data_IF_719735437790
#
_entry.id   IF_719735437790
#
_cell.length_a   1.000
_cell.length_b   1.000
_cell.length_c   1.000
_cell.angle_alpha   90.00
_cell.angle_beta   90.00
_cell.angle_gamma   90.00
#
_symmetry.space_group_name_H-M   'P 1'
#
loop_
_entity.id
_entity.type
_entity.pdbx_description
1 polymer ?
#
# COMPACT_ATOMS: atom_id res chain seq x y z
N UNK A 1 14.50 -46.63 17.56
CA UNK A 1 15.29 -45.43 17.23
C UNK A 1 14.19 -45.35 16.12
N UNK A 2 13.21 -44.20 16.13
CA UNK A 2 12.59 -43.66 15.11
C UNK A 2 12.90 -42.71 14.85
N UNK A 3 13.84 -42.02 14.01
CA UNK A 3 14.55 -40.68 13.25
C UNK A 3 12.82 -40.45 12.67
N UNK A 4 11.79 -39.53 13.30
CA UNK A 4 10.85 -39.15 13.23
C UNK A 4 11.54 -37.48 11.64
N UNK A 5 11.17 -38.37 10.11
CA UNK A 5 11.34 -37.75 9.17
C UNK A 5 9.92 -36.39 9.44
N UNK A 6 10.84 -35.18 9.76
CA UNK A 6 10.24 -33.87 9.88
C UNK A 6 9.87 -33.80 8.58
N UNK A 7 8.87 -34.18 7.77
CA UNK A 7 8.70 -33.77 6.94
C UNK A 7 7.98 -32.20 6.39
N UNK A 8 9.39 -32.14 5.70
CA UNK A 8 9.58 -30.66 5.68
C UNK A 8 8.33 -29.71 4.47
N UNK A 9 7.57 -29.74 5.02
CA UNK A 9 6.28 -28.87 4.29
C UNK A 9 6.74 -27.42 3.96
N UNK A 10 6.99 -27.36 3.26
CA UNK A 10 7.63 -25.83 2.75
C UNK A 10 6.01 -25.29 2.50
N UNK A 11 6.10 -24.44 4.25
CA UNK A 11 4.58 -23.78 4.28
C UNK A 11 4.60 -22.31 2.92
N UNK A 12 4.01 -22.64 2.64
CA UNK A 12 3.82 -21.55 1.02
C UNK A 12 2.31 -20.80 0.85
N UNK A 13 2.63 -19.68 1.65
CA UNK A 13 1.21 -18.65 1.54
C UNK A 13 1.02 -18.43 0.26
N UNK A 14 0.12 -18.38 -0.50
CA UNK A 14 -0.41 -17.84 -1.92
C UNK A 14 -2.17 -16.95 -1.82
N UNK A 15 -1.95 -15.67 -1.79
CA UNK A 15 -3.10 -15.04 -2.46
C UNK A 15 -2.94 -13.98 -2.98
N UNK A 16 -4.17 -13.49 -3.46
CA UNK A 16 -4.30 -12.02 -4.13
C UNK A 16 -5.48 -11.27 -3.42
N UNK A 17 -4.62 -9.59 -3.52
CA UNK A 17 -5.37 -8.87 -3.01
C UNK A 17 -4.88 -7.87 -3.77
N UNK A 18 -5.97 -6.37 -3.54
CA UNK A 18 -5.57 -5.34 -4.22
C UNK A 18 -4.64 -4.62 -3.71
N UNK A 19 -4.11 -3.95 -4.42
CA UNK A 19 -2.23 -2.84 -3.96
C UNK A 19 -2.75 -2.09 -3.09
N UNK A 20 -3.57 -1.58 -2.90
CA UNK A 20 -4.14 -0.66 -2.37
C UNK A 20 -5.84 -0.60 -2.03
N UNK A 21 -6.25 -0.34 -0.70
CA UNK A 21 -7.79 -1.08 -0.54
C UNK A 21 -9.00 0.20 -1.19
N UNK A 22 -9.67 -0.05 -2.11
CA UNK A 22 -10.83 0.41 -2.91
C UNK A 22 -11.60 0.87 -2.17
N UNK A 23 -11.34 2.30 -1.42
CA UNK A 23 -11.84 3.75 -0.87
C UNK A 23 -12.66 4.12 -1.91
N UNK A 24 -14.80 3.81 -1.88
CA UNK A 24 -15.24 3.97 -2.43
C UNK A 24 -15.54 5.84 -2.92
N UNK A 25 -14.89 6.34 -3.40
CA UNK A 25 -14.62 7.99 -4.05
C UNK A 25 -15.94 8.46 -4.35
N UNK A 26 -17.15 9.06 -3.34
CA UNK A 26 -18.10 9.70 -3.62
C UNK A 26 -17.79 10.87 -4.66
N UNK A 27 -19.18 10.68 -5.84
CA UNK A 27 -18.78 12.26 -6.56
C UNK A 27 -18.70 13.14 -5.88
N UNK A 28 -19.17 13.40 -4.52
CA UNK A 28 -19.21 14.49 -3.44
C UNK A 28 -17.27 15.04 -3.34
N UNK A 29 -16.36 13.76 -3.48
CA UNK A 29 -15.06 14.10 -3.35
C UNK A 29 -14.29 15.30 -4.30
N UNK A 30 -15.07 15.41 -5.29
CA UNK A 30 -14.43 15.86 -6.25
C UNK A 30 -14.69 17.33 -6.54
N UNK A 31 -16.07 17.88 -5.39
CA UNK A 31 -16.33 19.18 -5.58
C UNK A 31 -15.06 20.01 -5.06
N UNK A 32 -14.78 19.61 -3.70
CA UNK A 32 -13.32 20.66 -3.43
C UNK A 32 -12.24 21.12 -4.46
N UNK A 33 -11.87 19.89 -4.89
CA UNK A 33 -10.86 20.16 -5.75
C UNK A 33 -11.19 20.74 -6.96
N UNK A 34 -12.44 20.66 -7.35
CA UNK A 34 -13.36 21.15 -8.43
C UNK A 34 -13.26 22.55 -8.10
N UNK A 35 -13.85 23.06 -6.93
CA UNK A 35 -13.95 24.58 -6.74
C UNK A 35 -12.68 25.25 -6.78
N UNK A 36 -11.43 24.33 -5.83
CA UNK A 36 -9.93 25.08 -5.93
C UNK A 36 -9.73 25.65 -7.48
N UNK A 37 -9.83 24.46 -8.18
CA UNK A 37 -9.33 24.60 -9.30
C UNK A 37 -10.08 25.86 -10.31
N UNK A 38 -11.32 25.86 -10.23
CA UNK A 38 -12.27 27.08 -10.66
C UNK A 38 -11.56 28.34 -10.24
N UNK A 39 -11.23 28.83 -8.69
CA UNK A 39 -10.78 29.86 -8.38
C UNK A 39 -9.65 30.05 -8.67
N UNK A 40 -8.59 29.57 -8.73
CA UNK A 40 -7.40 29.09 -9.29
C UNK A 40 -7.53 30.28 -10.91
N UNK A 41 -8.61 29.22 -11.56
CA UNK A 41 -8.32 29.32 -13.20
C UNK A 41 -9.04 30.79 -13.22
N UNK A 42 -9.83 31.48 -12.47
CA UNK A 42 -10.55 32.78 -12.01
C UNK A 42 -9.38 33.80 -11.97
N UNK A 43 -8.59 33.35 -11.21
CA UNK A 43 -7.42 34.22 -10.83
C UNK A 43 -6.31 34.55 -11.91
N UNK A 44 -6.13 33.15 -12.46
CA UNK A 44 -5.32 33.22 -13.86
C UNK A 44 -5.64 34.17 -14.96
N UNK A 45 -7.01 33.91 -14.93
CA UNK A 45 -7.76 35.02 -16.10
C UNK A 45 -7.40 36.52 -15.59
N UNK A 46 -8.07 36.62 -14.31
CA UNK A 46 -7.78 38.15 -13.93
C UNK A 46 -6.16 38.66 -13.91
N UNK A 47 -5.26 37.60 -14.02
CA UNK A 47 -3.99 37.73 -13.96
C UNK A 47 -3.40 37.92 -16.03
N UNK A 48 -4.02 37.71 -16.70
CA UNK A 48 -3.87 37.35 -18.13
C UNK A 48 -2.78 36.73 -18.26
N UNK A 49 -2.85 35.65 -17.48
CA UNK A 49 -1.81 34.49 -16.98
C UNK A 49 -1.75 33.59 -17.84
N UNK A 50 -1.97 33.16 -19.12
CA UNK A 50 -2.60 31.94 -19.72
C UNK A 50 -1.22 30.58 -19.53
N UNK A 51 -0.18 30.79 -19.35
CA UNK A 51 0.34 29.33 -18.95
C UNK A 51 0.50 28.77 -17.13
N UNK A 52 -0.32 30.26 -16.70
CA UNK A 52 -0.47 29.31 -15.00
C UNK A 52 -1.86 28.59 -15.01
N UNK A 53 -3.12 28.68 -15.98
CA UNK A 53 -3.99 28.65 -16.41
C UNK A 53 -4.32 27.34 -17.08
N UNK A 54 -3.30 26.84 -18.01
CA UNK A 54 -2.84 25.65 -18.63
C UNK A 54 -2.10 24.74 -17.37
N UNK A 55 -1.21 25.30 -16.62
CA UNK A 55 -0.75 24.72 -15.59
C UNK A 55 -1.91 24.26 -14.39
N UNK A 56 -2.57 24.33 -14.04
CA UNK A 56 -3.71 24.33 -13.27
C UNK A 56 -4.57 22.77 -14.01
N UNK A 57 -4.75 23.55 -15.04
CA UNK A 57 -5.60 22.50 -15.50
C UNK A 57 -5.08 21.14 -16.27
N UNK A 58 -3.85 21.39 -16.42
CA UNK A 58 -2.98 19.74 -16.45
C UNK A 58 -2.96 19.57 -14.98
N UNK A 59 -2.79 19.93 -14.15
CA UNK A 59 -2.37 19.81 -12.85
C UNK A 59 -4.21 18.81 -11.88
N UNK A 60 -4.95 19.58 -12.51
CA UNK A 60 -5.84 18.63 -12.40
C UNK A 60 -6.47 17.65 -13.04
N UNK A 61 -6.18 17.53 -14.23
CA UNK A 61 -6.37 16.45 -14.73
C UNK A 61 -5.45 15.15 -14.29
N UNK A 62 -4.08 15.85 -14.50
CA UNK A 62 -3.51 14.53 -13.74
C UNK A 62 -3.62 13.97 -12.47
N UNK A 63 -4.15 15.15 -11.42
CA UNK A 63 -4.85 14.66 -10.15
C UNK A 63 -5.96 13.27 -10.17
N UNK A 64 -6.90 14.25 -11.21
CA UNK A 64 -8.49 13.05 -11.67
C UNK A 64 -8.08 12.10 -12.32
N UNK A 65 -6.91 11.70 -12.77
CA UNK A 65 -6.70 10.29 -13.31
C UNK A 65 -6.01 9.81 -12.13
N UNK A 66 -4.92 9.84 -11.56
CA UNK A 66 -4.41 9.45 -10.50
C UNK A 66 -5.71 9.01 -9.23
N UNK A 67 -6.21 10.01 -9.15
CA UNK A 67 -7.52 9.59 -8.29
C UNK A 67 -8.71 8.83 -8.44
N UNK A 68 -8.87 8.09 -10.12
CA UNK A 68 -9.32 7.32 -10.42
C UNK A 68 -9.16 6.34 -11.13
N UNK A 69 -7.48 6.31 -10.53
CA UNK A 69 -6.74 4.91 -11.17
C UNK A 69 -7.22 3.92 -10.27
N UNK A 70 -7.77 2.29 -10.44
CA UNK A 70 -8.16 1.68 -10.15
C UNK A 70 -7.07 0.58 -9.80
N UNK A 71 -7.17 -0.03 -8.53
CA UNK A 71 -6.34 -0.73 -7.93
C UNK A 71 -5.96 -1.96 -8.61
N UNK A 72 -4.81 -2.52 -8.74
CA UNK A 72 -4.51 -3.61 -9.69
C UNK A 72 -4.21 -4.80 -8.50
N UNK A 73 -4.81 -5.96 -8.74
CA UNK A 73 -4.81 -7.05 -7.93
C UNK A 73 -3.43 -7.78 -8.18
N UNK A 74 -2.61 -7.61 -7.02
CA UNK A 74 -1.31 -8.07 -6.59
C UNK A 74 -1.18 -9.91 -6.76
N UNK A 75 -0.10 -10.63 -6.94
CA UNK A 75 -0.18 -12.03 -6.12
C UNK A 75 0.92 -11.88 -5.30
N UNK A 76 0.65 -12.04 -3.95
CA UNK A 76 1.28 -12.20 -2.90
C UNK A 76 1.68 -14.04 -2.80
N UNK A 77 3.15 -14.43 -2.55
CA UNK A 77 3.43 -15.24 -2.08
C UNK A 77 4.65 -15.52 -0.83
N UNK A 78 4.55 -16.02 0.27
CA UNK A 78 5.08 -16.15 1.25
C UNK A 78 6.03 -17.36 0.93
N UNK A 79 7.23 -17.77 0.77
CA UNK A 79 7.82 -18.89 1.19
C UNK A 79 9.04 -18.86 2.44
N UNK A 80 10.12 -19.95 2.45
CA UNK A 80 10.95 -19.92 3.40
C UNK A 80 12.27 -19.42 2.95
N UNK A 81 12.21 -18.75 1.38
CA UNK A 81 13.40 -17.96 0.56
C UNK A 81 12.80 -16.43 0.95
N UNK A 82 11.85 -16.23 0.96
CA UNK A 82 11.04 -14.58 0.99
C UNK A 82 9.87 -14.43 0.61
N UNK A 83 9.74 -13.12 0.54
CA UNK A 83 8.27 -12.63 -0.23
C UNK A 83 8.63 -12.37 -1.49
N UNK A 84 7.48 -12.84 -2.54
CA UNK A 84 7.43 -12.77 -3.76
C UNK A 84 6.19 -12.17 -3.81
N UNK A 85 6.27 -10.69 -4.54
CA UNK A 85 5.09 -9.72 -4.49
C UNK A 85 5.50 -9.63 -6.37
N UNK A 86 4.21 -9.65 -7.16
CA UNK A 86 3.74 -10.25 -8.32
C UNK A 86 5.13 -11.09 -9.29
N UNK A 87 5.68 -10.31 -10.26
CA UNK A 87 7.34 -11.83 -10.39
C UNK A 87 8.74 -11.07 -9.47
N UNK A 88 8.62 -10.30 -8.58
CA UNK A 88 9.33 -10.32 -7.85
C UNK A 88 10.03 -10.43 -6.37
N UNK A 89 11.02 -11.34 -5.92
CA UNK A 89 11.32 -11.95 -4.68
C UNK A 89 11.88 -10.76 -4.31
N UNK A 90 11.69 -11.19 -3.01
CA UNK A 90 12.51 -9.76 -1.87
C UNK A 90 13.09 -11.21 -0.53
N UNK A 91 14.19 -11.27 -0.73
CA UNK A 91 14.71 -12.05 0.40
C UNK A 91 14.64 -11.34 1.63
N UNK A 92 14.58 -12.26 2.86
CA UNK A 92 14.45 -12.38 4.50
C UNK A 92 15.59 -11.14 4.74
N UNK A 93 17.21 -11.29 3.92
CA UNK A 93 18.04 -10.80 3.98
C UNK A 93 17.98 -9.01 3.68
N UNK A 94 16.96 -9.05 2.82
CA UNK A 94 16.61 -7.54 2.33
C UNK A 94 15.83 -7.03 3.30
N UNK A 95 15.12 -7.57 4.28
CA UNK A 95 13.97 -7.10 5.22
C UNK A 95 15.08 -6.78 6.28
N UNK A 96 14.07 -5.69 6.86
CA UNK A 96 14.70 -5.58 8.39
C UNK A 96 14.04 -5.70 9.33
N UNK A 97 12.35 -5.49 9.15
CA UNK A 97 11.21 -6.45 10.15
C UNK A 97 10.09 -6.02 9.67
N UNK A 98 9.13 -7.02 10.45
CA UNK A 98 7.67 -6.72 10.18
C UNK A 98 7.05 -6.46 11.01
N UNK A 99 5.79 -5.73 10.87
CA UNK A 99 4.82 -5.52 11.64
C UNK A 99 3.11 -5.64 11.08
N UNK A 100 2.37 -6.20 12.17
CA UNK A 100 1.30 -6.65 11.41
C UNK A 100 0.06 -5.31 11.74
N UNK A 101 -0.80 -4.72 10.90
CA UNK A 101 -1.98 -3.91 11.47
C UNK A 101 -3.17 -4.87 11.27
N UNK A 102 -3.08 -4.80 13.04
CA UNK A 102 -4.93 -5.45 12.51
C UNK A 102 -5.53 -4.76 12.97
N UNK A 103 -6.61 -4.16 13.04
CA UNK A 103 -7.86 -3.14 13.54
C UNK A 103 -8.93 -3.86 12.86
N UNK A 104 -9.80 -4.79 12.80
CA UNK A 104 -10.84 -4.82 12.02
C UNK A 104 -12.22 -4.40 12.19
N UNK A 105 -12.81 -3.69 11.36
CA UNK A 105 -13.09 -4.21 9.87
C UNK A 105 -12.27 -3.78 9.03
N UNK A 106 -11.31 -2.74 9.34
CA UNK A 106 -10.71 -1.60 8.30
C UNK A 106 -9.22 -1.66 8.24
N UNK A 107 -8.62 -2.68 8.90
CA UNK A 107 -7.49 -2.59 8.79
C UNK A 107 -6.84 -3.97 8.78
N UNK A 108 -6.04 -5.10 7.74
CA UNK A 108 -6.08 -6.64 7.72
C UNK A 108 -4.52 -6.37 6.71
N UNK A 109 -3.53 -5.55 7.44
CA UNK A 109 -2.30 -5.31 6.89
C UNK A 109 -0.94 -5.69 7.26
N UNK A 110 -0.26 -6.07 6.54
CA UNK A 110 1.24 -6.97 6.70
C UNK A 110 1.93 -5.53 5.90
N UNK A 111 2.93 -4.68 6.90
CA UNK A 111 4.03 -4.10 6.92
C UNK A 111 5.25 -4.85 6.71
N UNK A 112 6.05 -4.69 6.01
CA UNK A 112 7.40 -5.26 6.15
C UNK A 112 8.52 -3.82 5.73
N UNK A 113 9.80 -4.20 6.53
CA UNK A 113 10.57 -2.80 6.01
C UNK A 113 11.73 -3.18 5.33
N UNK A 114 12.30 -2.33 4.19
CA UNK A 114 13.15 -3.21 3.45
C UNK A 114 14.30 -2.09 3.85
N UNK A 115 15.39 -2.87 3.66
CA UNK A 115 16.84 -2.30 3.84
C UNK A 115 17.00 -1.24 2.94
N UNK A 116 15.93 -1.00 1.89
CA UNK A 116 16.40 0.02 0.87
C UNK A 116 15.86 1.57 1.30
N UNK A 117 16.67 2.63 0.94
CA UNK A 117 17.08 3.79 1.62
C UNK A 117 15.30 4.11 1.03
N UNK A 118 15.33 4.35 -0.19
CA UNK A 118 14.06 5.19 -1.02
C UNK A 118 12.55 4.55 -0.88
N UNK A 119 12.51 3.58 -0.65
CA UNK A 119 11.02 2.58 -0.40
C UNK A 119 11.33 2.15 0.84
N UNK A 120 11.27 2.49 2.44
CA UNK A 120 11.52 1.49 3.47
C UNK A 120 10.50 0.19 3.85
N UNK A 121 8.99 0.59 3.33
CA UNK A 121 8.15 0.21 3.60
C UNK A 121 7.29 -0.61 2.83
N UNK A 122 7.34 -1.86 2.51
CA UNK A 122 5.74 -2.63 1.86
C UNK A 122 4.82 -2.99 2.80
N UNK A 123 3.61 -2.45 1.92
CA UNK A 123 2.35 -2.79 2.89
C UNK A 123 1.78 -3.93 2.22
N UNK A 124 1.24 -5.30 2.47
CA UNK A 124 0.73 -6.31 1.73
C UNK A 124 -0.48 -6.56 3.05
N UNK A 125 -1.43 -6.18 2.13
CA UNK A 125 -3.19 -6.56 2.65
C UNK A 125 -3.08 -8.45 2.38
N UNK A 126 -3.71 -8.16 3.49
CA UNK A 126 -3.34 -9.81 3.59
C UNK A 126 -5.19 -10.59 4.19
N UNK A 127 -5.94 -9.51 3.32
CA UNK A 127 -8.01 -9.69 2.94
C UNK A 127 -8.13 -10.94 3.57
N UNK A 128 -8.16 -12.05 3.22
CA UNK A 128 -8.73 -13.36 4.00
C UNK A 128 -7.70 -13.83 4.60
N UNK A 129 -6.56 -14.41 4.33
CA UNK A 129 -5.37 -15.10 5.36
C UNK A 129 -5.41 -14.75 6.97
N UNK A 130 -5.05 -15.88 7.42
CA UNK A 130 -4.65 -15.61 9.05
C UNK A 130 -3.72 -14.69 9.26
N UNK A 131 -3.78 -13.34 10.30
CA UNK A 131 -2.90 -12.82 10.71
C UNK A 131 -2.18 -13.40 11.24
N UNK A 132 -2.60 -14.97 12.09
CA UNK A 132 -2.22 -14.95 13.36
C UNK A 132 -1.10 -16.25 12.51
N UNK A 133 -1.30 -16.80 11.43
CA UNK A 133 -0.29 -18.00 10.74
C UNK A 133 0.80 -16.92 10.24
N UNK A 134 0.83 -16.24 9.82
CA UNK A 134 1.35 -15.03 8.79
C UNK A 134 2.58 -14.69 10.13
N UNK A 135 2.29 -14.50 10.74
CA UNK A 135 2.77 -13.55 12.40
C UNK A 135 3.85 -14.63 12.61
N UNK A 136 3.35 -15.78 12.93
CA UNK A 136 4.01 -16.96 13.16
C UNK A 136 5.47 -17.48 12.29
N UNK A 137 4.91 -17.35 11.13
CA UNK A 137 5.50 -18.01 10.02
C UNK A 137 6.86 -16.98 9.98
N UNK A 138 6.39 -15.73 9.87
CA UNK A 138 7.62 -14.20 9.64
C UNK A 138 7.96 -14.20 11.32
N UNK A 139 7.71 -14.40 12.04
CA UNK A 139 8.46 -14.07 13.32
C UNK A 139 9.84 -15.38 13.61
N UNK A 140 10.06 -16.41 12.99
CA UNK A 140 10.85 -17.44 12.16
C UNK A 140 12.27 -16.67 11.70
N UNK A 141 11.90 -15.71 11.06
CA UNK A 141 12.74 -15.21 9.94
C UNK A 141 13.15 -13.54 10.06
N UNK A 142 12.09 -13.08 10.79
CA UNK A 142 12.17 -11.27 10.93
C UNK A 142 11.91 -11.06 12.49
N UNK A 143 12.57 -10.00 12.58
CA UNK A 143 11.95 -9.43 13.84
C UNK A 143 10.76 -8.30 13.48
N UNK A 144 9.96 -8.55 14.59
CA UNK A 144 9.13 -7.90 14.45
C UNK A 144 9.13 -6.84 15.16
N UNK A 145 8.64 -5.53 14.66
CA UNK A 145 9.17 -4.53 15.37
C UNK A 145 8.02 -3.20 14.80
N UNK A 146 7.45 -2.46 15.67
CA UNK A 146 6.41 -1.71 15.41
C UNK A 146 6.74 -0.11 14.15
N UNK A 147 5.95 -0.17 13.08
CA UNK A 147 6.30 0.48 12.33
C UNK A 147 5.62 1.45 12.61
N UNK A 148 5.84 2.66 12.30
CA UNK A 148 5.39 4.01 12.24
C UNK A 148 4.80 4.45 10.88
N UNK A 149 3.58 4.57 11.38
CA UNK A 149 3.03 4.87 10.20
C UNK A 149 3.51 6.18 9.52
N UNK A 150 3.87 5.97 7.71
CA UNK A 150 4.03 7.47 7.39
C UNK A 150 3.13 8.29 7.69
N UNK A 151 2.96 9.45 7.96
CA UNK A 151 2.42 10.64 8.59
C UNK A 151 1.32 11.02 7.37
N UNK A 152 1.94 10.73 6.02
CA UNK A 152 0.91 11.01 5.00
C UNK A 152 0.16 9.74 4.91
N UNK A 153 0.45 9.15 4.69
CA UNK A 153 -0.54 7.57 4.70
C UNK A 153 -1.82 7.73 5.81
N UNK A 154 -1.16 8.19 7.34
CA UNK A 154 -2.54 9.08 8.12
C UNK A 154 -3.37 10.09 7.57
N UNK A 155 -2.86 11.28 7.10
CA UNK A 155 -3.29 12.34 6.03
C UNK A 155 -4.68 11.36 5.55
N UNK A 156 -3.78 10.53 3.85
CA UNK A 156 -4.68 10.08 2.85
C UNK A 156 -5.42 8.96 3.13
N UNK A 157 -5.69 8.19 4.59
CA UNK A 157 -6.94 7.64 5.26
C UNK A 157 -8.22 9.00 5.35
N UNK A 158 -7.42 9.63 6.11
CA UNK A 158 -8.74 10.78 6.67
C UNK A 158 -9.50 11.92 5.98
N UNK A 159 -8.20 11.93 4.41
CA UNK A 159 -8.74 12.64 3.06
C UNK A 159 -9.67 11.61 2.41
N UNK A 160 -9.89 10.60 2.23
CA UNK A 160 -10.15 9.10 1.53
C UNK A 160 -9.47 8.82 0.64
N UNK A 161 -8.35 8.76 0.62
CA UNK A 161 -7.05 8.17 -0.50
C UNK A 161 -6.81 7.15 0.33
#
# INVERSE_FOLDING_TARGET
MKKKIKKIILQEFKWKALEFPKKKKNKSWFIIPGLITIALGIFALLTDNILFLIAIVLTFFVFYVYANKEPRIIKFKINEKGIEIDEKLHDFDSLRSFWIFYNPPEQKELSLRSRKTFLPYIRIPLDKENPNEIRKFLSDFLPERRHKEAVIDVWMRRVGF
#
